data_IF_303674451784
#
_entry.id   IF_303674451784
#
_cell.length_a   1.000
_cell.length_b   1.000
_cell.length_c   1.000
_cell.angle_alpha   90.00
_cell.angle_beta   90.00
_cell.angle_gamma   90.00
#
_symmetry.space_group_name_H-M   'P 1'
#
loop_
_entity.id
_entity.type
_entity.pdbx_description
1 polymer ?
#
# COMPACT_ATOMS: atom_id res chain seq x y z
N UNK A 1 18.36 -5.74 -27.56
CA UNK A 1 19.07 -5.62 -25.95
C UNK A 1 17.21 -4.64 -25.87
N UNK A 2 16.64 -4.61 -25.44
CA UNK A 2 15.24 -3.36 -24.90
C UNK A 2 16.20 -2.53 -24.15
N UNK A 3 16.32 -1.19 -24.29
CA UNK A 3 16.57 -0.34 -23.28
C UNK A 3 15.38 -0.09 -22.51
N UNK A 4 15.41 -0.55 -21.27
CA UNK A 4 14.31 -0.27 -20.15
C UNK A 4 14.53 1.50 -20.03
N UNK A 5 13.74 1.80 -20.88
CA UNK A 5 13.54 3.19 -20.49
C UNK A 5 12.68 3.14 -19.35
N UNK A 6 13.63 3.72 -18.31
CA UNK A 6 12.83 4.05 -16.99
C UNK A 6 12.24 5.23 -16.96
N UNK A 7 10.64 4.57 -16.84
CA UNK A 7 9.49 5.82 -16.16
C UNK A 7 10.02 6.63 -15.84
N UNK A 8 10.38 8.08 -16.16
CA UNK A 8 10.18 8.97 -14.85
C UNK A 8 9.45 9.89 -14.00
N UNK A 9 8.17 8.79 -14.05
CA UNK A 9 7.37 9.07 -13.18
C UNK A 9 7.35 9.49 -11.42
N UNK A 10 7.16 10.00 -10.90
CA UNK A 10 7.42 10.23 -9.51
C UNK A 10 6.39 10.27 -8.80
N UNK A 11 5.06 10.61 -9.03
CA UNK A 11 4.07 10.90 -8.49
C UNK A 11 2.93 9.51 -9.37
N UNK A 12 2.03 9.09 -8.58
CA UNK A 12 1.43 8.50 -9.23
C UNK A 12 -0.08 7.89 -8.30
N UNK A 13 -1.32 8.16 -9.33
CA UNK A 13 -2.51 8.29 -8.44
C UNK A 13 -3.20 7.26 -9.17
N UNK A 14 -4.10 6.22 -8.21
CA UNK A 14 -5.16 5.59 -8.96
C UNK A 14 -6.73 5.48 -8.39
N UNK A 15 -7.09 6.08 -8.81
CA UNK A 15 -8.63 6.55 -8.06
C UNK A 15 -9.34 4.88 -8.29
N UNK A 16 -9.16 3.77 -9.41
CA UNK A 16 -9.56 3.10 -9.57
C UNK A 16 -9.18 1.80 -8.44
N UNK A 17 -10.05 0.80 -8.62
CA UNK A 17 -9.97 -0.78 -8.28
C UNK A 17 -8.81 -1.70 -8.68
N UNK A 18 -7.78 -1.28 -7.93
CA UNK A 18 -6.30 -2.07 -8.18
C UNK A 18 -6.27 -3.42 -7.30
N UNK A 19 -5.85 -4.71 -8.40
CA UNK A 19 -5.71 -5.92 -7.19
C UNK A 19 -4.13 -5.73 -7.12
N UNK A 20 -4.27 -6.24 -5.74
CA UNK A 20 -2.47 -6.70 -4.61
C UNK A 20 -1.60 -6.98 -5.74
N UNK A 21 -2.27 -7.87 -6.57
CA UNK A 21 -0.41 -8.43 -7.53
C UNK A 21 -0.22 -7.29 -8.64
N UNK A 22 -1.34 -6.62 -9.00
CA UNK A 22 -1.71 -5.42 -9.93
C UNK A 22 -0.33 -4.65 -9.61
N UNK A 23 -0.31 -4.09 -7.95
CA UNK A 23 -0.07 -2.94 -7.01
C UNK A 23 1.78 -3.44 -7.15
N UNK A 24 1.98 -4.85 -7.16
CA UNK A 24 3.16 -5.20 -6.60
C UNK A 24 4.14 -5.09 -8.14
N UNK A 25 3.29 -5.46 -9.21
CA UNK A 25 3.88 -5.40 -10.57
C UNK A 25 4.04 -4.24 -11.15
N UNK A 26 3.09 -3.15 -10.31
CA UNK A 26 3.49 -2.12 -10.87
C UNK A 26 4.91 -1.17 -10.49
N UNK A 27 4.79 -1.43 -9.11
CA UNK A 27 5.86 -0.86 -8.81
C UNK A 27 7.36 -1.42 -9.21
N UNK A 28 7.29 -2.35 -9.88
CA UNK A 28 9.26 -2.93 -10.56
C UNK A 28 9.00 -1.80 -12.28
N UNK A 29 7.91 -1.46 -12.62
CA UNK A 29 8.15 -0.47 -13.94
C UNK A 29 7.99 0.95 -13.60
N UNK A 30 7.81 1.26 -12.47
CA UNK A 30 8.15 2.94 -11.77
C UNK A 30 9.25 2.98 -10.96
N UNK A 31 10.41 2.55 -11.64
CA UNK A 31 11.63 2.84 -10.29
C UNK A 31 12.05 4.51 -9.87
N UNK A 32 11.33 5.10 -10.18
CA UNK A 32 11.61 6.59 -10.03
C UNK A 32 10.77 7.33 -9.06
N UNK A 33 9.61 5.88 -9.02
CA UNK A 33 8.07 6.56 -8.13
C UNK A 33 8.32 7.46 -6.51
N UNK A 34 8.10 8.35 -6.09
CA UNK A 34 8.56 9.04 -4.62
C UNK A 34 7.24 8.39 -4.10
N UNK A 35 6.02 9.12 -4.86
CA UNK A 35 4.83 8.92 -4.03
C UNK A 35 3.72 8.01 -4.66
N UNK A 36 2.88 7.42 -3.93
CA UNK A 36 1.88 6.51 -4.71
C UNK A 36 0.81 6.86 -3.93
N UNK A 37 -0.54 6.82 -4.49
CA UNK A 37 -2.10 6.78 -3.96
C UNK A 37 -2.54 5.76 -4.24
N UNK A 38 -2.69 5.24 -3.51
CA UNK A 38 -4.26 4.04 -4.37
C UNK A 38 -5.34 4.23 -3.56
N UNK A 39 -6.79 4.85 -4.06
CA UNK A 39 -8.17 4.76 -3.89
C UNK A 39 -8.44 3.30 -3.08
N UNK A 40 -8.47 2.25 -3.73
CA UNK A 40 -8.87 0.95 -3.52
C UNK A 40 -7.95 -0.05 -4.18
N UNK A 41 -7.04 -0.76 -2.59
CA UNK A 41 -6.51 -1.42 -3.29
C UNK A 41 -7.35 -3.17 -2.75
N UNK A 42 -7.02 -4.03 -3.22
CA UNK A 42 -8.05 -5.18 -3.12
C UNK A 42 -7.37 -6.50 -3.48
N UNK A 43 -7.59 -7.40 -1.96
CA UNK A 43 -7.07 -8.98 -1.93
C UNK A 43 -8.55 -10.01 -1.95
N UNK A 44 -8.00 -10.44 -3.45
CA UNK A 44 -8.94 -11.56 -2.84
C UNK A 44 -8.11 -12.91 -3.65
N UNK A 45 -6.70 -13.01 -3.90
CA UNK A 45 -5.83 -13.27 -5.00
C UNK A 45 -4.84 -14.61 -3.14
N UNK A 46 -5.89 -15.81 -2.87
CA UNK A 46 -5.60 -16.45 -1.90
C UNK A 46 -4.15 -17.55 -2.46
N UNK A 47 -3.85 -16.93 -3.19
CA UNK A 47 -2.43 -17.88 -3.92
C UNK A 47 -1.40 -17.66 -3.10
N UNK A 48 -0.73 -17.79 -1.50
CA UNK A 48 0.38 -17.28 -0.93
C UNK A 48 1.47 -17.44 -2.17
N UNK A 49 2.64 -16.55 -1.78
CA UNK A 49 3.65 -16.40 -2.35
C UNK A 49 3.87 -15.21 -3.72
N UNK A 50 3.90 -14.34 -3.34
CA UNK A 50 4.01 -13.37 -3.95
C UNK A 50 5.60 -13.15 -4.07
N UNK A 51 6.40 -13.28 -4.98
CA UNK A 51 7.31 -13.28 -5.35
C UNK A 51 7.97 -11.64 -5.66
N UNK A 52 8.27 -10.93 -4.65
CA UNK A 52 8.41 -9.61 -5.32
C UNK A 52 10.18 -9.59 -6.15
N UNK A 53 9.80 -8.96 -7.23
CA UNK A 53 10.94 -8.29 -7.97
C UNK A 53 12.05 -7.97 -6.81
N UNK A 54 13.27 -7.88 -6.78
CA UNK A 54 14.23 -6.98 -6.44
C UNK A 54 14.20 -5.71 -7.05
N UNK A 55 13.08 -4.95 -6.09
CA UNK A 55 12.95 -3.37 -6.90
C UNK A 55 13.67 -2.43 -5.92
N UNK A 56 14.90 -1.95 -5.98
CA UNK A 56 15.18 -0.32 -5.57
C UNK A 56 14.37 0.70 -6.04
N UNK A 57 13.11 0.58 -4.89
CA UNK A 57 12.26 2.27 -5.27
C UNK A 57 12.99 3.01 -4.16
N UNK A 58 11.71 4.33 -4.82
CA UNK A 58 12.35 5.77 -3.84
C UNK A 58 11.18 6.22 -3.16
N UNK A 59 9.91 5.11 -3.03
CA UNK A 59 8.80 5.31 -2.59
C UNK A 59 9.41 6.07 -0.94
N UNK A 60 8.70 7.22 -0.71
CA UNK A 60 8.81 8.03 0.80
C UNK A 60 7.58 8.30 1.08
N UNK A 61 6.06 8.06 0.03
CA UNK A 61 5.05 9.05 0.60
C UNK A 61 3.94 7.34 -0.21
N UNK A 62 3.41 6.88 0.50
CA UNK A 62 2.40 5.84 0.12
C UNK A 62 1.00 5.94 1.32
N UNK A 63 -0.26 6.15 0.23
CA UNK A 63 -1.75 6.26 0.73
C UNK A 63 -2.40 5.05 0.24
N UNK A 64 -2.90 4.14 0.87
CA UNK A 64 -3.74 3.32 0.35
C UNK A 64 -4.91 2.86 1.09
N UNK A 65 -6.07 2.86 0.57
CA UNK A 65 -7.12 2.03 0.99
C UNK A 65 -6.82 0.03 0.91
N UNK A 66 -6.74 -0.32 1.58
CA UNK A 66 -7.16 -1.79 1.80
C UNK A 66 -8.56 -2.47 1.87
N UNK A 67 -8.70 -3.12 1.20
CA UNK A 67 -10.13 -3.60 1.11
C UNK A 67 -9.72 -4.89 0.99
N UNK A 68 -10.40 -6.02 2.10
CA UNK A 68 -10.19 -7.32 2.09
C UNK A 68 -8.76 -7.59 2.20
N UNK A 69 -7.84 -6.94 2.69
CA UNK A 69 -6.16 -7.53 2.63
C UNK A 69 -6.17 -7.38 4.32
N UNK A 70 -5.69 -8.73 4.22
CA UNK A 70 -5.37 -8.95 5.95
C UNK A 70 -4.08 -8.35 5.74
N UNK A 71 -3.43 -8.07 7.34
CA UNK A 71 -1.88 -7.21 7.38
C UNK A 71 -0.86 -8.76 7.27
N UNK A 72 -1.34 -9.57 7.51
CA UNK A 72 -0.44 -10.75 7.00
C UNK A 72 -0.04 -10.94 5.29
N UNK A 73 -1.19 -10.33 4.88
CA UNK A 73 -0.74 -10.23 3.17
C UNK A 73 0.08 -8.79 2.64
N UNK A 74 -0.21 -7.83 3.56
CA UNK A 74 0.27 -6.74 3.81
C UNK A 74 1.63 -6.68 4.03
N UNK A 75 2.18 -7.09 5.20
CA UNK A 75 3.21 -7.13 5.84
C UNK A 75 4.62 -7.87 4.79
N UNK A 76 4.33 -8.29 3.70
CA UNK A 76 5.51 -9.05 2.84
C UNK A 76 5.75 -7.85 2.40
N UNK A 77 4.60 -6.83 1.89
CA UNK A 77 4.52 -5.57 0.78
C UNK A 77 5.87 -4.83 1.55
N UNK A 78 5.51 -3.83 2.88
CA UNK A 78 6.18 -3.42 3.93
C UNK A 78 7.43 -3.65 3.78
N UNK A 79 7.99 -4.91 4.09
CA UNK A 79 9.15 -6.00 3.63
C UNK A 79 9.87 -5.56 2.93
N UNK A 80 9.26 -5.27 1.84
CA UNK A 80 10.32 -5.42 0.52
C UNK A 80 9.85 -4.04 -0.60
N UNK A 81 8.91 -3.15 0.08
CA UNK A 81 9.02 -1.96 -0.68
C UNK A 81 8.96 -0.54 0.27
N UNK A 82 9.08 -1.13 1.56
CA UNK A 82 8.79 0.46 2.52
C UNK A 82 10.00 0.81 3.15
N UNK A 83 11.30 0.32 2.82
CA UNK A 83 12.54 0.89 3.20
C UNK A 83 12.65 2.00 3.94
N UNK A 84 12.23 3.02 2.84
CA UNK A 84 12.98 4.54 2.40
C UNK A 84 11.46 4.93 2.73
N UNK A 85 10.18 4.47 3.41
CA UNK A 85 8.98 5.17 3.31
C UNK A 85 8.87 6.38 4.71
N UNK A 86 8.75 7.27 4.65
CA UNK A 86 8.10 8.27 5.14
C UNK A 86 6.85 8.53 6.05
N UNK A 87 5.73 8.45 5.33
CA UNK A 87 4.84 8.53 5.15
C UNK A 87 3.70 7.73 4.93
N UNK A 88 2.91 6.88 5.74
CA UNK A 88 2.27 5.72 5.04
C UNK A 88 1.20 6.32 5.81
N UNK A 89 -0.04 6.02 5.31
CA UNK A 89 -1.30 6.32 5.32
C UNK A 89 -2.30 4.99 4.90
N UNK A 90 -3.27 4.35 5.50
CA UNK A 90 -3.86 3.41 5.40
C UNK A 90 -5.05 3.34 5.85
N UNK A 91 -6.07 3.14 5.62
CA UNK A 91 -7.35 2.65 5.78
C UNK A 91 -7.73 1.22 5.47
N UNK A 92 -8.93 0.56 6.60
CA UNK A 92 -9.09 -0.75 6.28
C UNK A 92 -9.93 -0.85 7.22
N UNK A 93 -11.03 -2.17 7.33
CA UNK A 93 -12.10 -2.19 8.13
C UNK A 93 -12.18 -3.71 8.27
N UNK A 94 -11.55 -4.80 7.48
CA UNK A 94 -11.71 -6.09 7.52
C UNK A 94 -10.75 -7.04 8.65
N UNK A 95 -9.50 -6.71 8.64
CA UNK A 95 -9.04 -7.53 9.87
C UNK A 95 -8.47 -6.39 11.41
N UNK A 96 -9.02 -7.54 12.23
CA UNK A 96 -8.60 -7.01 13.22
C UNK A 96 -7.38 -7.28 13.42
N UNK A 97 -6.39 -7.39 13.47
CA UNK A 97 -4.86 -7.70 13.68
C UNK A 97 -4.05 -6.18 13.26
N UNK A 98 -4.71 -5.52 12.15
CA UNK A 98 -4.57 -3.99 11.94
C UNK A 98 -4.61 -2.68 13.15
N UNK A 99 -5.36 -3.83 14.42
CA UNK A 99 -5.51 -2.73 15.54
C UNK A 99 -4.50 -3.38 16.19
N UNK A 100 -3.53 -4.29 17.00
CA UNK A 100 -2.73 -4.60 17.03
C UNK A 100 -1.04 -3.56 17.01
N UNK A 101 -1.32 -2.94 18.17
CA UNK A 101 0.09 -1.92 18.49
C UNK A 101 1.22 -2.37 18.40
N UNK A 102 1.34 -3.37 19.56
CA UNK A 102 2.68 -4.13 19.35
C UNK A 102 3.46 -4.51 18.01
N UNK A 103 2.12 -5.25 17.17
CA UNK A 103 2.59 -5.66 16.20
C UNK A 103 3.15 -4.76 14.91
N UNK A 104 2.19 -3.15 14.64
CA UNK A 104 2.94 -2.38 13.70
C UNK A 104 4.11 -1.55 14.78
N UNK A 105 4.02 -1.53 15.89
CA UNK A 105 5.63 -1.60 16.55
C UNK A 105 6.83 -2.09 15.75
N UNK A 106 6.19 -3.54 15.87
CA UNK A 106 7.75 -4.56 15.19
C UNK A 106 7.64 -4.04 14.01
N UNK A 107 6.75 -4.24 13.03
CA UNK A 107 6.73 -3.57 11.46
C UNK A 107 7.75 -2.37 11.66
N UNK A 108 6.97 -1.18 11.71
CA UNK A 108 7.90 0.09 12.18
C UNK A 108 9.33 -0.28 12.57
N UNK A 109 9.89 -0.70 13.65
CA UNK A 109 11.34 -0.71 13.79
C UNK A 109 12.14 -1.75 13.02
N UNK A 110 11.36 -2.73 12.48
CA UNK A 110 11.76 -3.90 11.75
C UNK A 110 12.27 -3.15 10.34
N UNK A 111 11.65 -2.29 9.79
CA UNK A 111 10.97 -2.44 7.82
C UNK A 111 10.75 -1.08 7.73
N UNK A 112 10.67 -0.02 8.73
CA UNK A 112 10.49 1.25 8.16
C UNK A 112 10.89 2.44 9.02
N UNK A 113 12.10 2.07 9.33
CA UNK A 113 13.00 2.96 10.39
C UNK A 113 12.79 4.42 9.97
N UNK A 114 12.64 5.13 8.59
CA UNK A 114 12.24 6.22 8.28
C UNK A 114 11.19 6.97 8.03
N UNK A 115 10.28 6.09 9.15
CA UNK A 115 8.54 6.49 9.13
C UNK A 115 8.60 7.59 9.81
N UNK A 116 7.58 8.78 9.60
CA UNK A 116 7.80 9.75 10.94
C UNK A 116 6.18 10.39 10.92
N UNK A 117 5.46 10.02 9.59
CA UNK A 117 4.20 9.76 9.74
C UNK A 117 3.20 8.77 9.42
N UNK A 118 2.46 8.18 10.29
CA UNK A 118 1.98 7.24 10.30
C UNK A 118 0.29 7.72 10.44
N UNK A 119 -0.41 7.73 9.68
CA UNK A 119 -1.91 8.12 9.58
C UNK A 119 -2.78 6.56 9.04
N UNK A 120 -3.50 6.15 10.29
CA UNK A 120 -4.12 4.85 10.39
C UNK A 120 -5.90 5.17 10.61
N UNK A 121 -6.80 4.75 9.64
CA UNK A 121 -7.89 4.93 9.56
C UNK A 121 -8.73 3.15 9.90
N UNK A 122 -9.22 2.98 10.88
CA UNK A 122 -10.25 1.26 10.59
C UNK A 122 -11.36 1.87 10.50
N UNK A 123 -12.12 1.55 9.71
CA UNK A 123 -14.20 1.57 9.71
C UNK A 123 -14.01 0.73 9.35
N UNK A 124 -14.90 0.17 10.57
CA UNK A 124 -15.69 -1.66 10.37
C UNK A 124 -17.36 -0.75 9.62
N UNK A 125 -17.47 -0.99 7.98
CA UNK A 125 -18.21 -0.65 7.46
C UNK A 125 -19.19 -2.15 7.75
N UNK A 126 -20.16 -1.40 8.59
CA UNK A 126 -21.91 -1.77 8.31
C UNK A 126 -22.20 -1.32 7.48
N UNK A 127 -22.37 -1.98 6.21
CA UNK A 127 -23.06 -1.68 4.91
C UNK A 127 -24.35 -1.29 5.12
N UNK A 128 -24.69 0.14 5.49
CA UNK A 128 -25.84 0.51 5.42
C UNK A 128 -25.64 1.21 4.20
N UNK A 129 -26.66 0.26 3.55
CA UNK A 129 -26.94 1.40 2.05
C UNK A 129 -26.76 2.85 2.35
N UNK A 130 -26.28 4.05 2.20
CA UNK A 130 -26.32 5.20 2.05
C UNK A 130 -25.50 5.67 0.91
N UNK A 131 -26.13 5.97 -0.27
CA UNK A 131 -25.86 6.61 -1.26
C UNK A 131 -25.46 8.15 -0.63
N UNK A 132 -24.61 8.83 -0.37
CA UNK A 132 -23.74 10.46 -0.70
C UNK A 132 -22.32 10.09 -1.26
N UNK A 133 -22.91 10.93 -2.26
CA UNK A 133 -21.16 11.83 -3.05
C UNK A 133 -20.75 13.01 -2.12
N UNK A 134 -19.81 12.80 -2.21
CA UNK A 134 -18.82 14.52 -2.32
C UNK A 134 -18.32 14.42 -3.05
N UNK A 135 -17.57 16.02 -3.65
CA UNK A 135 -16.85 16.19 -4.02
C UNK A 135 -15.98 16.68 -3.47
N UNK A 136 -14.36 16.20 -3.89
CA UNK A 136 -13.06 17.26 -3.71
C UNK A 136 -13.23 18.63 -2.53
N UNK A 137 -12.06 18.11 -1.77
CA UNK A 137 -10.83 19.05 -1.95
C UNK A 137 -9.31 18.55 -1.31
#
# INVERSE_FOLDING_TARGET
MATHETSPIEYLFIAQLAGLKQFTNLLSYVPHLCRLSIDHLHGYDHKKIQVFPKVFNKLTHVSLRLDYITLDEFEPIIRHFFHHLQVLRISTGDDLAYLNANRWQQIILSHMIHLHIFDFQHSYNFTVYHNQTFFLL
#
